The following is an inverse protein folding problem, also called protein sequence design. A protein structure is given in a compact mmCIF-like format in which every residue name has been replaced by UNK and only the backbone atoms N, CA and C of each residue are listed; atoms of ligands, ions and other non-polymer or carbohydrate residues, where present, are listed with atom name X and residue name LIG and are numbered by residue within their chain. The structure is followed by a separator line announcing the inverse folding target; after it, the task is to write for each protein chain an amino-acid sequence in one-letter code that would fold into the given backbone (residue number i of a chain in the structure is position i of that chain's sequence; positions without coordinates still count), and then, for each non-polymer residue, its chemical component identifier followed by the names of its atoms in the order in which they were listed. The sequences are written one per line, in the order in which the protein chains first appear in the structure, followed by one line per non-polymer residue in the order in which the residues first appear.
data_IF_367587533533
#
_entry.id   IF_367587533533
#
_cell.length_a   1.000
_cell.length_b   1.000
_cell.length_c   1.000
_cell.angle_alpha   90.00
_cell.angle_beta   90.00
_cell.angle_gamma   90.00
#
_symmetry.space_group_name_H-M   'P 1'
#
loop_
_entity.id
_entity.type
_entity.pdbx_description
1 polymer ?
#
# COMPACT_ATOMS: atom_id res chain seq x y z
N UNK A 1 12.46 11.71 -12.69
CA UNK A 1 12.40 10.31 -12.94
C UNK A 1 12.52 9.90 -11.60
N UNK A 2 11.84 9.38 -10.89
CA UNK A 2 12.37 8.60 -9.52
C UNK A 2 12.52 7.12 -10.32
N UNK A 3 13.54 6.45 -10.07
CA UNK A 3 13.65 5.28 -10.61
C UNK A 3 12.79 4.21 -9.52
N UNK A 4 12.70 2.86 -10.14
CA UNK A 4 11.63 1.70 -9.59
C UNK A 4 12.11 0.86 -8.31
N UNK A 5 13.34 1.95 -8.00
CA UNK A 5 14.39 1.16 -6.86
C UNK A 5 14.10 2.06 -5.63
N UNK A 6 13.08 3.19 -5.28
CA UNK A 6 13.11 4.09 -4.69
C UNK A 6 11.87 3.88 -4.20
N UNK A 7 10.49 3.03 -5.14
CA UNK A 7 9.68 2.46 -4.44
C UNK A 7 9.28 1.41 -3.69
N UNK A 8 10.42 0.63 -3.98
CA UNK A 8 10.73 -0.54 -3.24
C UNK A 8 10.68 -0.63 -1.98
N UNK A 9 11.80 0.25 -2.18
CA UNK A 9 12.51 -0.34 -0.29
C UNK A 9 11.58 1.05 0.27
N UNK A 10 10.75 2.08 -0.08
CA UNK A 10 9.39 2.76 0.98
C UNK A 10 8.39 2.05 1.15
N UNK A 11 8.09 0.73 0.31
CA UNK A 11 7.17 -0.22 0.60
C UNK A 11 7.57 -1.23 1.95
N UNK A 12 9.01 -1.22 1.45
CA UNK A 12 9.31 -2.35 2.69
C UNK A 12 9.35 -1.72 4.08
N UNK A 13 9.40 -0.61 4.24
CA UNK A 13 9.81 0.14 5.44
C UNK A 13 7.93 0.25 6.01
N UNK A 14 7.22 0.42 4.93
CA UNK A 14 5.72 0.51 4.89
C UNK A 14 5.23 -0.42 5.91
N UNK A 15 5.30 -1.94 5.21
CA UNK A 15 5.29 -3.00 5.06
C UNK A 15 5.61 -3.30 6.83
N UNK A 16 6.94 -2.78 6.93
CA UNK A 16 7.50 -2.90 8.16
C UNK A 16 6.56 -3.04 9.44
N UNK A 17 6.54 -1.49 9.15
CA UNK A 17 5.92 -0.29 10.48
C UNK A 17 4.22 -1.18 10.61
N UNK A 18 3.61 -1.78 9.11
CA UNK A 18 2.57 -1.81 9.44
C UNK A 18 1.98 -3.30 10.57
N UNK A 19 3.78 -4.03 10.75
CA UNK A 19 3.44 -4.87 11.67
C UNK A 19 3.78 -4.91 12.94
N UNK A 20 3.74 -3.34 13.08
CA UNK A 20 4.24 -2.82 14.57
C UNK A 20 3.20 -3.10 15.72
N UNK A 21 3.74 -3.60 16.62
CA UNK A 21 2.51 -3.69 17.85
C UNK A 21 1.59 -2.14 18.50
N UNK A 22 2.49 -1.33 17.91
CA UNK A 22 2.09 0.07 18.34
C UNK A 22 1.36 0.37 17.09
N UNK A 23 -0.53 0.81 17.57
CA UNK A 23 -1.41 1.12 16.37
C UNK A 23 -0.98 2.70 16.06
N UNK A 24 -1.01 3.44 16.50
CA UNK A 24 -0.22 4.89 15.58
C UNK A 24 0.64 4.87 14.91
N UNK A 25 1.85 3.72 14.60
CA UNK A 25 2.78 3.69 13.42
C UNK A 25 2.43 3.05 12.82
N UNK A 26 1.08 1.49 13.05
CA UNK A 26 0.36 1.15 12.09
C UNK A 26 -0.58 1.79 11.24
N UNK A 27 -1.18 2.77 11.65
CA UNK A 27 -2.15 3.56 11.21
C UNK A 27 -1.59 5.22 10.19
N UNK A 28 -0.38 5.36 10.78
CA UNK A 28 0.60 5.84 9.81
C UNK A 28 0.50 5.17 8.64
N UNK A 29 1.16 4.20 9.04
CA UNK A 29 2.18 3.44 7.66
C UNK A 29 0.77 3.08 6.87
N UNK A 30 -0.50 3.06 7.54
CA UNK A 30 -1.27 2.45 6.36
C UNK A 30 -2.12 3.83 5.47
N UNK A 31 -1.96 4.64 6.17
CA UNK A 31 -2.32 6.50 5.63
C UNK A 31 -0.82 6.64 4.45
N UNK A 32 0.38 6.12 4.97
CA UNK A 32 1.52 6.34 3.85
C UNK A 32 1.62 5.13 2.61
N UNK A 33 0.86 4.21 3.18
CA UNK A 33 0.51 3.21 1.76
C UNK A 33 -0.09 3.95 0.91
N UNK A 34 -1.57 4.43 1.38
CA UNK A 34 -2.95 4.97 0.44
C UNK A 34 -1.94 6.30 0.07
N UNK A 35 -1.23 6.97 0.41
CA UNK A 35 -0.36 8.62 -0.01
C UNK A 35 0.23 7.92 -1.38
N UNK A 36 0.84 7.00 -0.90
CA UNK A 36 1.73 6.12 -2.72
C UNK A 36 1.00 5.42 -3.36
N UNK A 37 0.10 4.94 -3.21
CA UNK A 37 -0.90 4.46 -4.08
C UNK A 37 -1.91 5.90 -5.24
N UNK A 38 -2.05 6.15 -4.44
CA UNK A 38 -2.69 7.66 -4.88
C UNK A 38 -1.72 9.02 -5.67
N UNK A 39 -0.50 9.05 -4.95
CA UNK A 39 0.39 9.54 -5.97
C UNK A 39 0.94 8.87 -6.85
N UNK A 40 1.21 7.67 -6.78
CA UNK A 40 1.62 7.18 -7.91
C UNK A 40 0.79 6.91 -9.58
N UNK A 41 -0.70 6.73 -8.97
CA UNK A 41 -1.41 6.71 -10.03
C UNK A 41 -1.80 8.07 -10.63
N UNK A 42 -1.47 9.57 -9.89
CA UNK A 42 -2.16 10.71 -10.19
C UNK A 42 -0.78 10.93 -11.14
N UNK A 43 0.66 10.34 -11.35
CA UNK A 43 1.72 10.43 -11.52
C UNK A 43 1.53 9.40 -13.54
N UNK A 44 0.95 8.51 -12.73
CA UNK A 44 0.63 7.55 -14.09
C UNK A 44 -0.53 7.38 -14.53
N UNK A 45 -1.21 7.93 -15.66
CA UNK A 45 -2.76 7.47 -16.11
C UNK A 45 -3.06 6.45 -16.97
N UNK A 46 -1.79 5.84 -17.12
CA UNK A 46 -2.61 4.29 -17.39
C UNK A 46 -2.76 3.17 -16.75
N UNK A 47 -3.57 2.24 -17.23
CA UNK A 47 -3.73 1.21 -16.09
C UNK A 47 -2.69 0.11 -16.19
N UNK A 48 -1.78 -0.13 -17.18
CA UNK A 48 -0.70 -1.09 -17.20
C UNK A 48 0.70 -0.13 -16.15
N UNK A 49 0.36 0.64 -16.03
CA UNK A 49 1.66 1.68 -15.69
C UNK A 49 1.66 1.41 -14.10
N UNK A 50 0.30 1.54 -13.31
CA UNK A 50 0.13 1.00 -11.89
C UNK A 50 0.19 -0.19 -11.43
N UNK A 51 0.44 -1.04 -12.87
CA UNK A 51 -0.30 -2.79 -12.45
C UNK A 51 0.93 -3.42 -11.66
N UNK A 52 2.82 -2.72 -12.04
CA UNK A 52 3.92 -2.92 -11.31
C UNK A 52 3.13 -3.20 -9.85
N UNK A 53 2.96 -1.37 -9.35
CA UNK A 53 2.52 -1.23 -7.84
C UNK A 53 1.91 -1.59 -7.12
N UNK A 54 0.73 -2.41 -8.02
CA UNK A 54 -0.31 -3.09 -7.57
C UNK A 54 -0.13 -4.11 -7.64
N UNK A 55 0.65 -4.85 -8.06
CA UNK A 55 1.40 -6.47 -8.11
C UNK A 55 2.42 -6.56 -6.48
N UNK A 56 2.96 -5.48 -6.78
CA UNK A 56 4.40 -5.22 -5.53
C UNK A 56 3.39 -5.38 -4.00
N UNK A 57 2.24 -4.50 -4.08
CA UNK A 57 1.66 -4.29 -2.62
C UNK A 57 0.58 -5.31 -2.55
N UNK A 58 -0.06 -6.45 -3.35
CA UNK A 58 -0.50 -7.34 -3.55
C UNK A 58 0.36 -8.95 -2.58
N UNK A 59 1.77 -8.83 -3.26
CA UNK A 59 2.44 -10.20 -2.94
C UNK A 59 3.20 -9.70 -1.47
N UNK A 60 3.06 -8.29 -1.25
CA UNK A 60 3.80 -7.58 0.47
C UNK A 60 2.54 -8.32 1.25
N UNK A 61 1.09 -7.89 1.13
CA UNK A 61 -0.13 -7.62 2.03
C UNK A 61 0.21 -9.58 1.59
N UNK A 62 -0.40 -10.25 0.68
CA UNK A 62 -0.64 -11.84 1.05
C UNK A 62 -0.13 -12.48 2.13
N UNK A 63 1.26 -12.72 2.43
CA UNK A 63 1.94 -13.24 3.27
C UNK A 63 1.37 -13.12 4.86
N UNK A 64 0.97 -11.64 5.02
CA UNK A 64 1.14 -11.23 6.19
C UNK A 64 -0.49 -11.35 6.21
N UNK A 65 -1.31 -11.49 5.96
CA UNK A 65 -2.87 -11.83 5.65
C UNK A 65 -2.57 -13.18 6.94
N UNK A 66 -1.93 -13.85 6.16
CA UNK A 66 -1.25 -15.53 7.06
C UNK A 66 -0.64 -15.40 7.97
N UNK A 67 -0.54 -14.75 8.47
CA UNK A 67 0.49 -14.36 9.65
C UNK A 67 0.39 -15.15 10.61
N UNK A 68 0.63 -15.91 11.77
CA UNK A 68 0.43 -16.29 13.12
C UNK A 68 0.78 -15.17 14.33
N UNK A 69 1.55 -14.33 13.64
CA UNK A 69 1.43 -13.04 14.57
C UNK A 69 0.56 -11.84 14.39
N UNK A 70 -0.23 -11.67 15.48
CA UNK A 70 -1.92 -10.60 15.66
C UNK A 70 -1.36 -9.68 15.16
N UNK A 71 -0.38 -8.86 15.15
CA UNK A 71 -0.17 -7.64 15.05
C UNK A 71 -0.02 -7.32 13.23
N UNK A 72 0.79 -8.11 12.47
CA UNK A 72 1.17 -8.42 11.16
C UNK A 72 -0.66 -8.70 10.55
N UNK A 73 -1.65 -9.35 11.03
CA UNK A 73 -2.75 -9.39 10.68
C UNK A 73 -3.66 -8.37 10.91
N UNK A 74 -3.42 -7.48 11.80
CA UNK A 74 -4.10 -6.37 11.84
C UNK A 74 -3.36 -4.80 10.91
N UNK A 75 -2.06 -5.30 10.70
CA UNK A 75 -1.57 -4.61 9.50
C UNK A 75 -1.84 -5.19 8.34
N UNK A 76 -2.18 -6.22 7.80
CA UNK A 76 -2.90 -6.71 6.98
C UNK A 76 -4.13 -6.02 6.69
N UNK A 77 -5.20 -6.23 7.53
CA UNK A 77 -6.43 -5.30 7.98
C UNK A 77 -6.18 -3.79 6.86
N UNK A 78 -5.19 -3.15 7.94
CA UNK A 78 -4.97 -1.30 7.71
C UNK A 78 -4.71 -1.31 6.25
N UNK A 79 -3.77 -2.10 6.11
CA UNK A 79 -3.35 -2.10 4.71
C UNK A 79 -4.48 -2.55 3.40
N UNK A 80 -5.43 -3.51 3.55
CA UNK A 80 -6.30 -4.00 2.39
C UNK A 80 -7.35 -2.76 2.88
N UNK A 81 -7.66 -2.34 3.75
CA UNK A 81 -8.69 -0.62 4.22
C UNK A 81 -8.11 0.47 2.97
N UNK A 82 -7.01 0.67 3.01
CA UNK A 82 -6.25 1.72 2.10
C UNK A 82 -6.16 1.55 0.87
N UNK A 83 -6.26 -0.11 0.51
CA UNK A 83 -5.70 -0.25 -0.80
C UNK A 83 -7.48 -0.24 -1.32
N UNK A 84 -8.48 -0.61 -0.44
CA UNK A 84 -9.68 -0.29 -1.05
C UNK A 84 -10.28 1.24 -1.49
N UNK A 85 -9.65 2.47 0.18
CA UNK A 85 -10.12 3.76 -0.35
C UNK A 85 -9.24 4.01 -1.38
N UNK A 86 -7.75 3.99 -1.97
CA UNK A 86 -7.08 4.35 -2.87
C UNK A 86 -7.55 4.35 -4.18
N UNK A 87 -8.66 2.79 -4.51
CA UNK A 87 -8.77 2.36 -5.72
C UNK A 87 -10.32 3.08 -5.69
N UNK A 88 -11.03 3.32 -4.81
CA UNK A 88 -11.66 4.26 -4.87
C UNK A 88 -11.27 5.60 -5.28
N UNK A 89 -10.35 6.16 -5.04
CA UNK A 89 -9.94 7.58 -5.14
C UNK A 89 -9.69 7.50 -6.61
N UNK A 90 -8.76 6.71 -7.10
CA UNK A 90 -7.96 6.66 -8.33
C UNK A 90 -9.27 6.37 -9.28
N UNK A 91 -10.53 5.44 -9.26
CA UNK A 91 -11.65 5.49 -9.99
C UNK A 91 -12.01 6.81 -10.38
N UNK A 92 -12.22 7.92 -8.91
CA UNK A 92 -12.85 8.87 -9.01
C UNK A 92 -12.29 9.75 -9.80
N UNK A 93 -10.59 10.20 -9.70
CA UNK A 93 -9.63 10.89 -10.36
C UNK A 93 -10.42 10.52 -12.02
N UNK A 94 -9.89 8.95 -12.48
CA UNK A 94 -9.99 8.41 -13.71
C UNK A 94 -10.94 8.60 -14.05
N UNK A 95 -12.36 9.14 -13.32
CA UNK A 95 -13.58 9.09 -14.42
C UNK A 95 -14.40 8.06 -14.10
N UNK A 96 -14.04 6.47 -13.77
CA UNK A 96 -14.37 5.23 -14.16
C UNK A 96 -15.60 4.99 -13.47
#
# INVERSE_FOLDING_TARGET
MYEQADAVDVLDSIFFSLGSKHDHIRVAASKELYSIIVLYAQDHTEAEDIKGLWTDIFHRTFPITRSNNGYERLGAIAAIDKMLDATNEIARQWRL
#
